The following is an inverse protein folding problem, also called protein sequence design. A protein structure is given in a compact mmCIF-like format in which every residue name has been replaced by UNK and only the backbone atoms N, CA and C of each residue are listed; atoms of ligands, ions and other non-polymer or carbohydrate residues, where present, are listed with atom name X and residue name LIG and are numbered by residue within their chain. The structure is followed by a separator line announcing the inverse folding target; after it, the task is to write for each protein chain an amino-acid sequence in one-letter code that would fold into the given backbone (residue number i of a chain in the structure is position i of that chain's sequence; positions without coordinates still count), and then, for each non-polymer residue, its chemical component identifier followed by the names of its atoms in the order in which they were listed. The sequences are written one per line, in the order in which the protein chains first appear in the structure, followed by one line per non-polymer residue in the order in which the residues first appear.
data_IF_603400960888
#
_entry.id   IF_603400960888
#
_cell.length_a   1.000
_cell.length_b   1.000
_cell.length_c   1.000
_cell.angle_alpha   90.00
_cell.angle_beta   90.00
_cell.angle_gamma   90.00
#
_symmetry.space_group_name_H-M   'P 1'
#
loop_
_entity.id
_entity.type
_entity.pdbx_description
1 polymer ?
#
# COMPACT_ATOMS: atom_id res chain seq x y z
N UNK A 1 27.05 19.61 9.12
CA UNK A 1 26.10 18.51 8.54
C UNK A 1 25.14 18.11 9.03
N UNK A 2 23.91 18.42 9.57
CA UNK A 2 23.30 17.61 10.32
C UNK A 2 22.55 16.32 9.80
N UNK A 3 23.30 15.75 10.34
CA UNK A 3 22.33 13.76 9.99
C UNK A 3 21.15 13.85 9.97
N UNK A 4 20.30 14.51 9.17
CA UNK A 4 18.57 14.45 9.50
C UNK A 4 18.40 13.05 9.67
N UNK A 5 17.76 13.12 11.17
CA UNK A 5 17.10 11.58 11.58
C UNK A 5 16.11 11.34 10.28
N UNK A 6 16.02 10.01 9.87
CA UNK A 6 14.66 9.60 9.01
C UNK A 6 13.53 9.47 9.80
N UNK A 7 12.54 10.40 9.42
CA UNK A 7 11.10 10.40 9.71
C UNK A 7 10.94 9.18 9.81
N UNK A 8 10.05 8.87 10.66
CA UNK A 8 9.45 7.50 10.91
C UNK A 8 8.16 6.99 9.64
N UNK A 9 8.58 6.11 8.93
CA UNK A 9 7.62 5.64 7.76
C UNK A 9 6.21 4.98 8.40
N UNK A 10 5.49 5.53 7.64
CA UNK A 10 3.85 4.96 7.64
C UNK A 10 3.88 4.15 6.37
N UNK A 11 3.18 2.80 6.73
CA UNK A 11 2.90 1.61 5.65
C UNK A 11 1.16 1.69 5.35
N UNK A 12 0.72 3.07 4.32
CA UNK A 12 -0.70 2.96 3.96
C UNK A 12 -0.35 1.02 3.23
N UNK A 13 -1.29 0.44 3.01
CA UNK A 13 -1.46 -0.64 2.00
C UNK A 13 -2.70 -0.87 1.38
N UNK A 14 -3.04 -0.97 0.43
CA UNK A 14 -4.47 -1.46 -0.08
C UNK A 14 -4.35 -2.78 -1.13
N UNK A 15 -4.88 -3.57 -0.30
CA UNK A 15 -5.06 -5.13 -1.02
C UNK A 15 -5.98 -5.01 -1.63
N UNK A 16 -6.32 -5.38 -3.49
CA UNK A 16 -6.80 -4.88 -4.03
C UNK A 16 -7.63 -6.26 -4.62
N UNK A 17 -6.95 -7.75 -4.46
CA UNK A 17 -7.33 -8.79 -4.82
C UNK A 17 -7.65 -9.53 -3.37
N UNK A 18 -8.76 -10.31 -3.41
CA UNK A 18 -9.17 -10.86 -2.45
C UNK A 18 -10.42 -11.00 -1.34
N UNK A 19 -11.22 -9.88 -2.00
CA UNK A 19 -12.78 -9.42 -1.20
C UNK A 19 -13.64 -11.24 -2.07
N UNK A 20 -13.16 -11.63 -2.41
CA UNK A 20 -13.87 -12.37 -2.65
C UNK A 20 -14.26 -13.81 -1.77
N UNK A 21 -15.34 -13.92 -0.94
CA UNK A 21 -15.49 -15.03 -0.12
C UNK A 21 -14.74 -16.33 -0.19
N UNK A 22 -14.16 -16.69 0.33
CA UNK A 22 -13.49 -17.95 0.90
C UNK A 22 -11.84 -18.28 -0.20
N UNK A 23 -11.67 -16.79 -0.22
CA UNK A 23 -10.05 -16.88 -0.81
C UNK A 23 -8.98 -17.08 0.44
N UNK A 24 -7.95 -18.02 0.60
CA UNK A 24 -7.20 -18.73 1.28
C UNK A 24 -5.61 -18.05 0.57
N UNK A 25 -6.10 -16.60 0.06
CA UNK A 25 -4.54 -16.05 -0.48
C UNK A 25 -3.92 -16.20 0.89
N UNK A 26 -2.37 -16.51 0.63
CA UNK A 26 -1.27 -16.34 1.76
C UNK A 26 -1.21 -14.63 1.70
N UNK A 27 -1.34 -13.56 0.70
CA UNK A 27 -1.14 -12.42 0.36
C UNK A 27 -2.12 -11.82 1.09
N UNK A 28 -3.56 -11.81 0.74
CA UNK A 28 -4.28 -11.15 1.96
C UNK A 28 -4.06 -11.53 3.49
N UNK A 29 -3.53 -12.18 3.95
CA UNK A 29 -2.84 -12.51 5.06
C UNK A 29 -1.84 -12.04 5.03
N UNK A 30 -1.02 -11.55 4.35
CA UNK A 30 0.03 -10.80 4.32
C UNK A 30 -0.25 -9.23 4.19
N UNK A 31 -1.73 -8.69 4.55
CA UNK A 31 -1.70 -7.27 5.29
C UNK A 31 -0.79 -7.31 6.09
N UNK A 32 -0.44 -6.10 5.89
CA UNK A 32 0.54 -5.27 6.85
C UNK A 32 1.05 -5.64 7.98
N UNK A 33 0.44 -6.38 8.83
CA UNK A 33 0.63 -7.34 9.83
C UNK A 33 1.43 -8.54 9.84
N UNK A 34 1.82 -8.75 8.88
CA UNK A 34 2.53 -10.23 8.27
C UNK A 34 3.73 -10.00 7.55
N UNK A 35 3.58 -9.15 6.83
CA UNK A 35 5.03 -8.38 5.93
C UNK A 35 5.83 -7.50 7.18
N UNK A 36 4.91 -6.47 7.68
CA UNK A 36 5.63 -5.65 8.61
C UNK A 36 5.16 -6.13 10.12
N UNK A 37 5.77 -7.44 10.76
CA UNK A 37 5.18 -7.85 12.25
C UNK A 37 6.35 -6.80 12.63
N UNK A 38 5.53 -5.32 13.38
CA UNK A 38 6.37 -4.86 14.39
C UNK A 38 7.81 -5.33 14.66
N UNK A 39 8.66 -4.54 14.36
CA UNK A 39 10.45 -4.83 14.59
C UNK A 39 11.26 -4.63 13.26
N UNK A 40 12.41 -5.40 13.22
CA UNK A 40 13.03 -5.61 12.48
C UNK A 40 12.93 -5.06 10.82
N UNK A 41 12.32 -5.48 10.61
CA UNK A 41 12.05 -5.54 9.27
C UNK A 41 11.51 -4.06 9.04
N UNK A 42 10.25 -3.46 9.37
CA UNK A 42 10.20 -1.92 9.98
C UNK A 42 11.03 -1.27 9.58
N UNK A 43 12.35 -1.13 10.90
CA UNK A 43 13.07 -0.79 11.51
C UNK A 43 14.35 -0.40 9.66
N UNK A 44 14.27 -1.57 9.29
CA UNK A 44 14.87 -2.14 7.84
C UNK A 44 13.90 -0.88 6.58
N UNK A 45 13.20 -0.97 6.19
CA UNK A 45 12.72 -0.08 5.49
C UNK A 45 12.75 1.52 5.48
N UNK A 46 12.67 1.88 7.07
CA UNK A 46 12.84 2.92 6.99
C UNK A 46 14.49 3.56 7.39
N UNK A 47 15.77 2.72 7.60
CA UNK A 47 16.43 2.77 7.36
C UNK A 47 17.07 2.88 5.11
N UNK A 48 16.78 2.30 4.48
CA UNK A 48 16.79 2.29 3.50
C UNK A 48 16.19 3.14 2.42
N UNK A 49 14.56 3.84 3.46
CA UNK A 49 14.07 4.55 2.28
C UNK A 49 14.70 6.37 2.05
N UNK A 50 15.74 6.62 3.14
CA UNK A 50 16.13 7.58 3.04
C UNK A 50 17.75 7.28 2.46
N UNK A 51 18.32 6.06 2.28
CA UNK A 51 19.64 5.80 1.38
C UNK A 51 19.51 4.35 1.45
N UNK A 52 19.90 3.85 0.15
CA UNK A 52 20.46 2.65 0.29
C UNK A 52 21.16 2.09 0.68
N UNK A 53 21.15 1.12 1.64
CA UNK A 53 22.05 0.85 2.73
C UNK A 53 22.60 -0.95 2.07
N UNK A 54 23.80 -1.67 2.94
CA UNK A 54 24.45 -3.09 2.71
C UNK A 54 24.17 -3.47 4.04
N UNK A 55 23.83 -4.73 4.05
CA UNK A 55 23.44 -5.54 5.27
C UNK A 55 24.94 -5.42 6.00
N UNK A 56 25.73 -4.64 6.29
CA UNK A 56 27.02 -4.63 7.02
C UNK A 56 26.07 -3.47 7.83
N UNK A 57 25.74 -2.57 6.94
CA UNK A 57 25.48 -1.37 7.68
C UNK A 57 24.32 -1.30 8.33
N UNK A 58 23.01 -1.94 7.63
CA UNK A 58 22.19 -2.34 8.62
C UNK A 58 22.14 -3.48 10.03
N UNK A 59 23.09 -3.80 9.71
CA UNK A 59 23.39 -4.88 11.26
C UNK A 59 23.83 -3.95 11.90
N UNK A 60 25.06 -3.08 11.50
CA UNK A 60 25.57 -1.94 12.66
C UNK A 60 24.21 -0.81 13.46
N UNK A 61 23.32 -0.26 12.62
CA UNK A 61 22.08 0.26 12.32
C UNK A 61 21.65 -0.01 13.93
N UNK A 62 21.03 -1.34 13.65
CA UNK A 62 19.98 -2.17 14.16
C UNK A 62 20.45 -2.95 15.43
N UNK A 63 21.94 -2.99 15.83
CA UNK A 63 22.55 -3.39 16.45
C UNK A 63 22.40 -5.31 16.57
N UNK A 64 22.33 -5.76 15.43
CA UNK A 64 21.69 -7.10 15.34
C UNK A 64 23.46 -7.84 13.93
N UNK A 65 23.32 -9.14 13.93
CA UNK A 65 24.46 -9.71 13.70
C UNK A 65 23.96 -9.90 12.54
N UNK A 66 25.14 -9.66 11.17
CA UNK A 66 24.54 -9.92 9.60
C UNK A 66 24.12 -11.01 9.12
N UNK A 67 24.15 -12.39 10.06
CA UNK A 67 23.65 -12.74 9.44
C UNK A 67 22.23 -13.18 9.97
N UNK A 68 21.36 -12.53 10.81
CA UNK A 68 19.89 -12.26 11.17
C UNK A 68 19.70 -11.26 10.00
N UNK A 69 20.28 -10.36 9.59
CA UNK A 69 19.96 -8.94 9.10
C UNK A 69 19.66 -9.64 7.80
N UNK A 70 20.67 -10.20 7.05
CA UNK A 70 20.97 -10.99 5.90
C UNK A 70 19.11 -11.70 5.57
N UNK A 71 18.58 -12.57 6.67
CA UNK A 71 17.87 -13.28 6.50
C UNK A 71 16.14 -12.73 6.52
N UNK A 72 16.18 -11.70 7.41
CA UNK A 72 15.28 -10.12 6.89
C UNK A 72 15.08 -9.98 5.66
N UNK A 73 16.14 -9.24 5.18
CA UNK A 73 16.18 -9.08 4.28
C UNK A 73 16.33 -9.73 2.84
N UNK A 74 16.62 -10.55 2.47
CA UNK A 74 16.01 -12.25 1.63
C UNK A 74 14.45 -12.68 1.85
N UNK A 75 14.00 -12.33 3.02
CA UNK A 75 12.44 -12.64 3.04
C UNK A 75 12.15 -10.86 2.34
N UNK A 76 12.47 -9.95 2.62
CA UNK A 76 11.77 -9.02 2.23
C UNK A 76 12.11 -8.82 0.60
N UNK A 77 12.75 -9.29 0.25
CA UNK A 77 13.19 -9.55 -1.29
C UNK A 77 12.42 -10.44 -2.02
N UNK A 78 12.05 -11.65 -1.62
CA UNK A 78 11.29 -12.58 -1.26
C UNK A 78 9.56 -12.15 -1.41
N UNK A 79 9.59 -11.29 -0.63
CA UNK A 79 8.10 -10.43 -0.73
C UNK A 79 7.92 -9.03 -1.58
N UNK A 80 9.20 -9.26 -2.22
CA UNK A 80 8.79 -7.92 -3.44
C UNK A 80 8.79 -6.46 -2.58
N UNK A 81 9.44 -6.57 -0.88
CA UNK A 81 9.21 -5.43 -0.52
C UNK A 81 10.85 -4.33 -0.62
N UNK A 82 11.97 -5.02 -1.13
CA UNK A 82 13.31 -4.74 -1.26
C UNK A 82 13.51 -5.16 -2.31
N UNK A 83 14.58 -4.76 -3.05
CA UNK A 83 15.03 -4.37 -3.97
C UNK A 83 16.81 -4.29 -4.33
N UNK A 84 17.21 -4.58 -4.93
CA UNK A 84 19.13 -4.27 -5.08
C UNK A 84 19.40 -2.78 -5.70
N UNK A 85 19.90 -2.13 -5.25
CA UNK A 85 20.09 -0.82 -6.00
C UNK A 85 20.83 -0.45 -7.18
N UNK A 86 20.52 -0.80 -8.42
CA UNK A 86 20.86 -0.82 -10.01
C UNK A 86 22.17 0.73 -9.34
N UNK A 87 21.24 1.80 -8.80
CA UNK A 87 22.21 3.04 -8.92
C UNK A 87 23.62 2.71 -8.10
N UNK A 88 23.57 2.60 -6.64
CA UNK A 88 24.53 1.91 -6.00
C UNK A 88 25.33 0.79 -6.19
N UNK A 89 24.92 -0.08 -6.87
CA UNK A 89 25.95 -1.21 -7.36
C UNK A 89 26.72 -0.68 -8.22
N UNK A 90 26.26 -0.05 -9.30
CA UNK A 90 27.10 0.81 -10.66
C UNK A 90 28.54 1.40 -9.73
N UNK A 91 28.19 2.28 -9.07
CA UNK A 91 28.68 2.95 -7.70
C UNK A 91 30.07 1.97 -6.84
N UNK A 92 29.48 0.82 -6.66
CA UNK A 92 29.77 0.14 -5.63
C UNK A 92 29.68 -1.07 -5.73
N UNK A 93 31.13 -1.94 -6.96
CA UNK A 93 30.23 -2.91 -7.83
C UNK A 93 30.74 -4.40 -6.71
N UNK A 94 31.18 -4.22 -5.76
CA UNK A 94 31.81 -5.21 -4.57
C UNK A 94 30.58 -5.50 -3.79
N UNK A 95 29.92 -4.47 -3.79
CA UNK A 95 29.18 -4.39 -2.56
C UNK A 95 27.39 -4.07 -3.19
N UNK A 96 26.52 -4.99 -2.31
CA UNK A 96 24.64 -4.75 -2.94
C UNK A 96 24.23 -4.12 -1.85
N UNK A 97 23.85 -2.89 -2.52
CA UNK A 97 22.92 -1.84 -1.69
C UNK A 97 21.32 -2.39 -1.91
N UNK A 98 20.51 -2.21 -0.53
CA UNK A 98 19.26 -2.47 -0.75
C UNK A 98 18.31 -1.01 -0.46
N UNK A 99 16.86 -1.17 -1.57
CA UNK A 99 16.34 -0.08 -1.36
C UNK A 99 15.19 -0.83 -1.19
N UNK A 100 13.59 0.45 -1.50
CA UNK A 100 12.56 -0.05 -0.93
C UNK A 100 11.94 -0.58 -2.79
N UNK A 101 11.44 -1.83 -2.87
CA UNK A 101 10.56 -1.53 -3.81
C UNK A 101 9.30 -1.34 -4.22
N UNK A 102 8.85 -0.28 -3.52
CA UNK A 102 7.81 0.87 -3.72
C UNK A 102 8.13 2.14 -3.41
N UNK A 103 6.86 3.13 -3.88
CA UNK A 103 7.18 4.29 -3.88
C UNK A 103 7.31 4.87 -2.38
N UNK A 104 8.31 6.18 -1.91
CA UNK A 104 8.21 6.38 -0.77
C UNK A 104 7.89 7.60 -1.06
N UNK A 105 6.81 8.42 -0.27
CA UNK A 105 6.39 9.58 -0.23
C UNK A 105 7.15 10.24 0.93
N UNK A 106 7.83 11.40 0.59
CA UNK A 106 8.27 12.57 1.79
C UNK A 106 6.96 13.17 2.17
N UNK A 107 7.52 13.78 3.38
CA UNK A 107 6.31 14.75 4.32
C UNK A 107 5.57 15.62 3.42
N UNK A 108 6.63 16.97 2.80
CA UNK A 108 6.13 17.76 1.74
C UNK A 108 5.25 17.03 0.79
N UNK A 109 6.12 16.20 0.04
CA UNK A 109 4.92 15.44 -1.36
C UNK A 109 3.56 14.59 -0.45
N UNK A 110 3.50 14.64 0.43
CA UNK A 110 1.90 14.13 1.38
C UNK A 110 1.24 15.16 1.21
N UNK A 111 1.32 16.32 1.42
CA UNK A 111 0.81 17.49 1.78
C UNK A 111 -0.30 17.73 0.47
N UNK A 112 0.57 17.73 -0.02
CA UNK A 112 -0.40 18.49 -1.52
C UNK A 112 -1.03 17.09 -2.49
N UNK A 113 -0.93 15.96 -2.03
CA UNK A 113 -1.46 14.67 -2.68
C UNK A 113 -2.87 14.39 -1.45
N UNK A 114 -2.61 14.57 -0.21
CA UNK A 114 -3.27 14.40 0.82
C UNK A 114 -4.47 15.55 0.26
N UNK A 115 -4.16 17.04 -0.06
CA UNK A 115 -5.43 17.98 -0.32
C UNK A 115 -6.19 17.58 -1.59
N UNK A 116 -5.36 17.37 -2.10
CA UNK A 116 -5.88 16.33 -3.74
C UNK A 116 -7.15 15.69 -3.42
N UNK A 117 -6.65 14.32 -2.28
CA UNK A 117 -7.58 12.88 -2.02
C UNK A 117 -8.92 13.75 -1.04
N UNK A 118 -8.73 14.90 -0.72
CA UNK A 118 -9.60 15.57 0.24
C UNK A 118 -10.85 15.63 -0.54
N UNK A 119 -10.18 16.94 -1.24
CA UNK A 119 -10.97 17.43 -2.76
C UNK A 119 -11.46 16.47 -3.28
N UNK A 120 -10.94 15.17 -4.13
CA UNK A 120 -11.85 14.36 -4.75
C UNK A 120 -12.99 13.61 -4.11
N UNK A 121 -12.53 13.27 -2.26
CA UNK A 121 -13.04 12.40 -1.61
C UNK A 121 -14.88 13.54 -1.36
N UNK A 122 -14.84 14.50 -1.39
CA UNK A 122 -15.84 15.42 -1.42
C UNK A 122 -16.89 15.43 -2.86
N UNK A 123 -15.95 15.30 -3.89
CA UNK A 123 -16.52 15.45 -4.81
C UNK A 123 -17.73 13.70 -4.98
N UNK A 124 -16.69 12.66 -4.48
CA UNK A 124 -17.47 11.32 -4.37
C UNK A 124 -18.55 11.39 -3.65
N UNK A 125 -17.88 11.92 -2.49
CA UNK A 125 -19.59 12.41 -1.31
C UNK A 125 -20.59 12.95 -1.86
N UNK A 126 -20.63 14.10 -2.72
CA UNK A 126 -21.44 14.90 -3.07
C UNK A 126 -22.17 13.73 -4.34
N UNK A 127 -21.46 13.57 -4.80
CA UNK A 127 -21.99 12.62 -6.29
C UNK A 127 -23.20 11.19 -5.34
N UNK A 128 -23.11 10.50 -4.44
CA UNK A 128 -24.03 9.98 -3.50
C UNK A 128 -24.80 10.49 -2.73
N UNK A 129 -24.89 11.85 -2.69
CA UNK A 129 -25.65 12.90 -2.01
C UNK A 129 -26.53 13.09 -3.32
N UNK A 130 -26.34 13.46 -4.65
CA UNK A 130 -27.46 13.74 -5.61
C UNK A 130 -27.66 12.59 -6.40
N UNK A 131 -27.40 11.20 -5.58
CA UNK A 131 -27.46 9.93 -6.37
C UNK A 131 -29.04 9.42 -5.11
N UNK A 132 -28.96 9.65 -4.15
CA UNK A 132 -29.63 9.47 -3.13
C UNK A 132 -31.13 8.83 -3.31
N UNK A 133 -31.71 10.25 -3.56
CA UNK A 133 -33.05 9.64 -3.85
C UNK A 133 -33.44 8.35 -5.27
N UNK A 134 -32.23 8.27 -6.57
CA UNK A 134 -32.04 7.06 -7.36
C UNK A 134 -31.87 6.03 -6.27
N UNK A 135 -30.75 5.93 -5.31
CA UNK A 135 -30.54 4.58 -4.80
C UNK A 135 -31.80 4.57 -3.84
N UNK A 136 -32.77 5.23 -3.36
CA UNK A 136 -33.52 4.75 -2.01
C UNK A 136 -34.85 4.19 -3.49
N UNK A 137 -35.01 4.66 -4.46
CA UNK A 137 -35.90 3.81 -5.33
C UNK A 137 -35.42 2.35 -5.83
N UNK A 138 -34.11 2.31 -5.97
CA UNK A 138 -33.88 1.29 -6.46
C UNK A 138 -33.91 -0.16 -5.49
N UNK A 139 -33.50 0.59 -3.90
CA UNK A 139 -33.35 -0.25 -2.48
C UNK A 139 -34.76 -1.10 -2.71
N UNK A 140 -35.96 0.30 -2.79
CA UNK A 140 -37.41 -0.11 -2.45
C UNK A 140 -38.27 -1.10 -3.41
N UNK A 141 -37.24 -1.42 -4.60
CA UNK A 141 -37.25 -2.47 -5.37
C UNK A 141 -36.94 -3.75 -5.41
N UNK A 142 -36.16 -4.19 -3.96
CA UNK A 142 -35.73 -4.73 -3.42
C UNK A 142 -36.41 -5.78 -2.50
N UNK A 143 -36.09 -7.15 -2.26
CA UNK A 143 -36.68 -7.46 -0.89
C UNK A 143 -35.80 -7.20 0.21
N UNK A 144 -34.82 -6.28 0.65
CA UNK A 144 -34.02 -6.00 1.41
C UNK A 144 -34.41 -5.68 2.74
N UNK A 145 -35.40 -4.65 2.52
CA UNK A 145 -36.10 -3.82 3.68
C UNK A 145 -36.59 -5.10 4.47
N UNK A 146 -37.30 -5.81 3.42
CA UNK A 146 -38.35 -6.94 4.18
C UNK A 146 -36.84 -7.77 4.94
N UNK A 147 -36.00 -7.94 4.62
CA UNK A 147 -35.37 -8.59 5.89
C UNK A 147 -34.71 -7.36 6.72
N UNK A 148 -34.83 -6.79 7.08
CA UNK A 148 -34.34 -5.16 8.13
C UNK A 148 -32.89 -4.70 7.93
N UNK A 149 -32.78 -4.93 6.35
CA UNK A 149 -31.71 -4.13 5.39
C UNK A 149 -31.68 -2.92 5.62
N UNK A 150 -31.03 -1.76 6.53
CA UNK A 150 -31.11 -0.25 5.66
C UNK A 150 -30.20 0.27 3.91
N UNK A 151 -31.23 1.21 3.51
CA UNK A 151 -30.47 1.82 2.38
C UNK A 151 -28.28 2.21 2.89
N UNK A 152 -28.50 2.28 4.16
CA UNK A 152 -27.35 3.18 4.50
C UNK A 152 -26.25 1.48 4.32
N UNK A 153 -26.88 0.59 4.84
CA UNK A 153 -26.01 -1.15 5.09
C UNK A 153 -25.29 -1.28 3.49
N UNK A 154 -26.49 -0.90 2.37
CA UNK A 154 -26.53 -1.23 0.89
C UNK A 154 -25.74 -0.03 0.49
N UNK A 155 -25.30 1.42 0.46
CA UNK A 155 -24.37 2.30 0.46
C UNK A 155 -23.54 1.94 0.33
N UNK A 156 -23.00 1.21 1.59
CA UNK A 156 -21.45 0.86 1.71
C UNK A 156 -21.07 -0.33 0.38
N UNK A 157 -21.66 -1.37 0.20
CA UNK A 157 -21.79 -2.39 -1.01
C UNK A 157 -21.71 -1.66 -2.61
N UNK A 158 -22.55 -0.71 -2.72
CA UNK A 158 -22.50 0.30 -3.83
C UNK A 158 -21.47 1.05 -4.15
N UNK A 159 -20.81 1.40 -2.75
CA UNK A 159 -19.29 1.98 -2.83
C UNK A 159 -18.01 1.34 -2.93
N UNK A 160 -17.97 0.27 -2.79
CA UNK A 160 -17.24 -0.50 -2.66
C UNK A 160 -17.35 -1.34 -4.51
N UNK A 161 -18.06 -1.23 -5.33
CA UNK A 161 -18.88 -1.49 -6.29
C UNK A 161 -18.16 -0.62 -7.42
N UNK A 162 -18.70 0.47 -7.24
CA UNK A 162 -18.14 1.96 -7.81
C UNK A 162 -17.03 2.00 -7.74
N UNK A 163 -15.94 2.13 -6.75
CA UNK A 163 -14.75 1.76 -7.19
C UNK A 163 -14.05 0.83 -7.45
N UNK A 164 -14.47 -0.20 -7.61
CA UNK A 164 -14.08 -1.16 -8.22
C UNK A 164 -14.16 -0.99 -10.04
N UNK A 165 -15.57 -0.47 -10.06
CA UNK A 165 -15.89 -0.04 -11.33
C UNK A 165 -14.57 1.22 -12.27
N UNK A 166 -15.11 2.13 -11.11
CA UNK A 166 -14.16 3.33 -11.17
C UNK A 166 -12.39 3.12 -11.52
N UNK A 167 -11.85 2.32 -10.47
CA UNK A 167 -10.48 1.95 -11.21
C UNK A 167 -10.33 0.90 -12.19
N UNK A 168 -11.26 0.28 -12.55
CA UNK A 168 -11.06 -0.40 -14.07
C UNK A 168 -11.56 0.88 -15.24
N UNK A 169 -12.55 1.43 -15.02
CA UNK A 169 -12.17 2.76 -16.03
C UNK A 169 -10.47 3.74 -16.24
N UNK A 170 -10.23 3.80 -15.16
CA UNK A 170 -9.26 4.64 -15.05
C UNK A 170 -7.87 3.98 -15.48
N UNK A 171 -7.95 2.65 -15.49
CA UNK A 171 -6.83 1.37 -16.33
C UNK A 171 -7.23 1.85 -17.40
N UNK A 172 -8.23 1.47 -18.15
CA UNK A 172 -8.84 1.71 -19.17
C UNK A 172 -8.67 2.61 -19.87
N UNK A 173 -8.21 4.52 -19.46
CA UNK A 173 -8.19 5.30 -19.93
C UNK A 173 -6.57 5.80 -19.29
N UNK A 174 -5.96 5.02 -18.95
CA UNK A 174 -4.20 4.98 -18.91
C UNK A 174 -4.03 6.15 -17.66
N UNK A 175 -5.37 6.15 -17.00
CA UNK A 175 -4.95 7.48 -15.65
C UNK A 175 -4.34 6.38 -14.26
N UNK A 176 -4.48 4.91 -14.48
CA UNK A 176 -4.08 4.27 -13.30
C UNK A 176 -3.24 2.94 -14.52
N UNK A 177 -1.65 2.58 -13.96
CA UNK A 177 -1.52 1.40 -14.09
C UNK A 177 -2.04 0.61 -13.82
N UNK A 178 -2.25 -0.36 -15.05
CA UNK A 178 -3.08 -1.79 -14.38
C UNK A 178 -2.17 -2.61 -13.44
N UNK A 179 -2.49 -3.25 -12.66
CA UNK A 179 -2.32 -4.18 -11.60
C UNK A 179 -1.43 -4.90 -11.83
N UNK A 180 0.10 -5.09 -11.12
CA UNK A 180 1.08 -6.12 -11.53
C UNK A 180 0.53 -7.17 -10.67
N UNK A 181 0.55 -8.47 -11.32
CA UNK A 181 0.32 -9.59 -10.71
C UNK A 181 1.87 -10.19 -10.00
N UNK A 182 1.93 -9.90 -8.78
CA UNK A 182 2.97 -10.81 -7.96
C UNK A 182 2.98 -12.34 -8.31
N UNK A 183 4.63 -12.75 -7.72
CA UNK A 183 4.71 -14.16 -8.45
C UNK A 183 3.92 -15.73 -7.88
N UNK A 184 2.75 -14.92 -6.77
CA UNK A 184 1.71 -15.79 -6.25
C UNK A 184 0.50 -15.42 -6.77
N UNK A 185 0.46 -14.94 -8.01
CA UNK A 185 -0.79 -14.03 -8.35
C UNK A 185 -1.88 -13.06 -8.03
N UNK A 186 -1.24 -12.18 -6.50
CA UNK A 186 -2.14 -11.57 -5.78
C UNK A 186 -1.92 -10.17 -6.23
N UNK A 187 -2.63 -9.27 -6.34
CA UNK A 187 -2.70 -8.03 -6.90
C UNK A 187 -2.99 -6.96 -5.83
N UNK A 188 -1.62 -6.02 -5.57
CA UNK A 188 -1.76 -5.29 -4.28
C UNK A 188 -0.68 -4.28 -4.40
N UNK A 189 -1.14 -3.02 -3.63
CA UNK A 189 -0.32 -2.15 -3.81
C UNK A 189 0.36 -1.19 -2.87
N UNK A 190 1.64 -1.36 -2.45
CA UNK A 190 2.18 -0.81 -1.51
C UNK A 190 2.98 0.75 -1.58
N UNK A 191 2.63 1.05 -0.69
CA UNK A 191 3.75 2.59 -0.70
C UNK A 191 3.87 2.75 0.95
N UNK A 192 4.69 3.91 1.21
CA UNK A 192 5.48 4.72 2.65
C UNK A 192 5.28 5.98 2.50
N UNK A 193 4.43 6.81 3.49
CA UNK A 193 4.91 7.98 3.34
C UNK A 193 5.55 8.55 5.02
N UNK A 194 6.34 9.42 4.97
CA UNK A 194 7.13 9.53 6.05
C UNK A 194 5.98 10.81 6.82
N UNK A 195 6.26 9.97 7.94
CA UNK A 195 5.55 11.15 9.16
C UNK A 195 5.92 11.66 9.88
N UNK A 196 5.23 13.34 10.28
CA UNK A 196 5.61 14.06 10.91
C UNK A 196 6.30 14.02 11.94
#
# INVERSE_FOLDING_TARGET
MTSGANKPLRFPCECVSGMAAGYTDPWADIAKHRLLPNGTKEQILNLVAGEPKTISQLAQKLELSAPSVHTHVNDMIKSELLRESEEFEKKHPTERYYEPNFPVFKAEECEEFRDLCKEMAEQVAALFERRQAKMERAFRRTSLGDHGWELSDITQCLYANMYRSARSLLEQRGLLTPREKHGNGAEWIFWAEEHE
#
